data_IF_620963829697
#
_entry.id   IF_620963829697
#
_cell.length_a   1.000
_cell.length_b   1.000
_cell.length_c   1.000
_cell.angle_alpha   90.00
_cell.angle_beta   90.00
_cell.angle_gamma   90.00
#
_symmetry.space_group_name_H-M   'P 1'
#
loop_
_entity.id
_entity.type
_entity.pdbx_description
1 polymer ?
#
# COMPACT_ATOMS: atom_id res chain seq x y z
N UNK A 1 -2.40 -2.41 12.85
CA UNK A 1 -0.80 -3.73 13.13
C UNK A 1 -0.49 -4.37 14.09
N UNK A 2 -0.98 -3.70 15.39
CA UNK A 2 -0.64 -4.74 17.22
C UNK A 2 -2.07 -6.00 16.74
N UNK A 3 -3.09 -5.74 16.42
CA UNK A 3 -4.37 -6.30 16.74
C UNK A 3 -3.76 -7.65 15.55
N UNK A 4 -3.00 -7.26 14.48
CA UNK A 4 -2.76 -8.57 13.79
C UNK A 4 -1.38 -9.43 14.58
N UNK A 5 -0.69 -8.48 14.51
CA UNK A 5 0.33 -9.01 15.16
C UNK A 5 -0.14 -9.92 16.45
N UNK A 6 -0.78 -9.66 17.28
CA UNK A 6 -1.65 -10.46 18.38
C UNK A 6 -2.14 -11.68 18.05
N UNK A 7 -2.94 -11.77 16.52
CA UNK A 7 -3.21 -12.99 16.09
C UNK A 7 -2.42 -14.07 15.65
N UNK A 8 -1.61 -13.69 14.74
CA UNK A 8 -0.11 -13.96 14.80
C UNK A 8 0.89 -14.84 15.37
N UNK A 9 0.55 -14.33 17.21
CA UNK A 9 1.63 -14.56 18.03
C UNK A 9 2.98 -13.88 17.89
N UNK A 10 3.01 -13.02 17.35
CA UNK A 10 4.19 -12.55 16.87
C UNK A 10 4.47 -11.17 17.43
N UNK A 11 6.06 -10.26 17.67
CA UNK A 11 5.91 -9.20 18.40
C UNK A 11 5.73 -8.11 16.96
N UNK A 12 5.40 -6.70 17.35
CA UNK A 12 5.51 -6.22 16.30
C UNK A 12 6.31 -4.77 16.49
N UNK A 13 6.84 -4.43 15.27
CA UNK A 13 7.41 -3.24 15.14
C UNK A 13 6.59 -2.08 14.05
N UNK A 14 5.74 -1.08 14.51
CA UNK A 14 5.18 -0.25 13.87
C UNK A 14 5.87 0.62 12.88
N UNK A 15 6.58 0.89 11.73
CA UNK A 15 7.11 1.40 11.69
C UNK A 15 6.73 2.72 10.20
N UNK A 16 5.31 2.22 9.95
CA UNK A 16 4.57 3.20 9.36
C UNK A 16 4.34 4.63 9.56
N UNK A 17 3.92 5.70 8.71
CA UNK A 17 4.57 7.20 8.73
C UNK A 17 3.39 7.62 7.62
N UNK A 18 2.11 8.08 8.64
CA UNK A 18 0.77 8.93 7.80
C UNK A 18 1.79 9.78 6.68
N UNK A 19 0.75 9.82 5.35
CA UNK A 19 1.44 10.30 4.12
C UNK A 19 2.03 10.22 3.28
N UNK A 20 3.13 8.79 3.53
CA UNK A 20 4.15 8.78 2.75
C UNK A 20 3.98 8.14 1.68
N UNK A 21 4.82 8.78 0.81
CA UNK A 21 4.76 7.80 -0.65
C UNK A 21 5.29 6.63 -1.07
N UNK A 22 5.24 5.80 -2.14
CA UNK A 22 5.83 4.51 -2.44
C UNK A 22 7.20 5.05 -2.58
N UNK A 23 7.99 5.96 -2.92
CA UNK A 23 9.80 6.05 -2.66
C UNK A 23 9.89 5.76 -1.06
N UNK A 24 8.97 6.28 -0.13
CA UNK A 24 9.99 6.69 1.12
C UNK A 24 9.48 5.54 1.68
N UNK A 25 8.20 4.62 1.59
CA UNK A 25 7.93 3.48 1.86
C UNK A 25 9.16 2.31 1.61
N UNK A 26 9.51 2.63 0.73
CA UNK A 26 10.38 1.69 0.01
C UNK A 26 11.84 2.05 0.26
N UNK A 27 12.28 3.19 0.60
CA UNK A 27 13.66 4.01 1.20
C UNK A 27 13.83 3.25 2.65
N UNK A 28 12.70 3.37 3.15
CA UNK A 28 12.44 2.96 4.73
C UNK A 28 12.63 1.22 4.97
N UNK A 29 12.19 0.68 4.00
CA UNK A 29 12.35 -0.82 3.90
C UNK A 29 13.98 -1.16 3.78
N UNK A 30 14.04 -0.55 2.73
CA UNK A 30 15.65 -0.72 2.55
C UNK A 30 17.11 -0.31 3.23
N UNK A 31 16.49 0.69 4.01
CA UNK A 31 17.34 1.14 5.56
C UNK A 31 17.00 0.15 6.29
N UNK A 32 16.25 -0.27 6.52
CA UNK A 32 16.07 -0.87 8.42
C UNK A 32 16.74 -2.48 8.13
N UNK A 33 17.39 -3.00 9.16
CA UNK A 33 17.65 -3.58 9.25
C UNK A 33 16.32 -4.93 9.60
N UNK A 34 16.56 -6.02 8.82
CA UNK A 34 15.19 -6.91 8.64
C UNK A 34 16.31 -8.45 9.36
N UNK A 35 15.62 -9.77 9.72
CA UNK A 35 16.49 -11.10 10.48
C UNK A 35 15.32 -11.65 9.45
N UNK A 36 15.57 -12.70 9.25
CA UNK A 36 15.56 -13.76 8.23
C UNK A 36 14.02 -14.64 8.20
N UNK A 37 13.40 -14.24 9.61
CA UNK A 37 12.38 -15.02 10.10
C UNK A 37 11.52 -13.69 10.09
N UNK A 38 11.61 -12.82 10.40
CA UNK A 38 10.94 -10.88 9.82
C UNK A 38 10.04 -11.67 8.70
N UNK A 39 8.22 -11.20 9.26
CA UNK A 39 7.06 -10.92 8.27
C UNK A 39 6.80 -9.46 8.52
N UNK A 40 7.35 -9.51 6.96
CA UNK A 40 7.31 -8.10 6.58
C UNK A 40 6.01 -7.73 5.77
N UNK A 41 5.62 -7.19 6.24
CA UNK A 41 4.16 -6.40 5.79
C UNK A 41 4.09 -4.97 5.45
N UNK A 42 3.68 -4.47 3.82
CA UNK A 42 3.91 -3.57 3.49
C UNK A 42 2.60 -2.72 3.02
N UNK A 43 2.23 -1.86 3.40
CA UNK A 43 1.10 -1.18 3.33
C UNK A 43 1.37 0.50 2.32
N UNK A 44 1.31 -0.12 0.69
CA UNK A 44 1.69 0.65 0.25
C UNK A 44 0.65 1.98 0.24
N UNK A 45 1.35 3.16 -0.52
CA UNK A 45 0.35 4.31 -0.24
C UNK A 45 -0.23 4.44 -2.36
N UNK A 46 -1.01 5.51 -2.75
CA UNK A 46 -1.34 5.68 -4.09
C UNK A 46 -0.42 5.62 -4.85
N UNK A 47 -0.35 5.46 -6.35
CA UNK A 47 0.56 5.38 -6.92
C UNK A 47 0.81 6.77 -7.50
N UNK A 48 0.01 7.66 -7.22
CA UNK A 48 0.08 9.55 -7.71
C UNK A 48 0.54 9.72 -6.62
N UNK A 49 0.61 9.47 -5.61
CA UNK A 49 2.05 10.06 -4.54
C UNK A 49 2.63 10.40 -4.65
N UNK A 50 3.49 11.60 -4.79
CA UNK A 50 4.75 11.88 -5.36
C UNK A 50 5.55 13.10 -4.22
N UNK A 51 6.76 12.77 -4.47
CA UNK A 51 7.38 13.67 -3.59
C UNK A 51 8.16 14.91 -5.02
N UNK A 52 7.62 16.14 -4.42
CA UNK A 52 7.97 17.89 -4.79
C UNK A 52 8.81 18.56 -3.96
N UNK A 53 9.50 19.01 -4.08
CA UNK A 53 10.69 19.90 -3.11
C UNK A 53 10.82 19.66 -2.03
N UNK A 54 10.70 17.97 -1.75
CA UNK A 54 11.08 17.30 -0.04
C UNK A 54 9.64 16.85 0.52
N UNK A 55 8.81 18.16 -0.12
CA UNK A 55 7.21 17.37 0.37
C UNK A 55 5.97 16.40 -0.48
N UNK A 56 5.48 16.13 0.41
CA UNK A 56 4.58 14.67 -0.14
C UNK A 56 3.26 15.24 -1.02
N UNK A 57 2.63 14.96 -1.74
CA UNK A 57 1.97 15.54 -2.36
C UNK A 57 0.69 14.53 -2.62
N UNK A 58 -0.54 14.98 -3.28
CA UNK A 58 -1.42 14.43 -4.43
C UNK A 58 -1.74 15.06 -4.93
N UNK A 59 -2.60 14.58 -6.44
CA UNK A 59 -3.32 15.42 -7.09
C UNK A 59 -4.69 16.54 -7.24
N UNK A 60 -5.01 15.96 -5.51
CA UNK A 60 -6.15 16.59 -5.29
C UNK A 60 -5.74 18.41 -4.54
N UNK A 61 -4.11 18.28 -4.61
CA UNK A 61 -3.66 19.15 -3.79
C UNK A 61 -3.89 20.65 -4.39
N UNK A 62 -4.24 21.59 -3.77
CA UNK A 62 -4.76 22.76 -4.53
C UNK A 62 -3.99 24.15 -4.44
N UNK A 63 -2.39 23.46 -3.93
CA UNK A 63 -1.30 24.17 -4.42
C UNK A 63 -0.70 24.55 -6.17
N UNK A 64 -0.97 25.58 -6.62
CA UNK A 64 -0.18 25.74 -7.98
C UNK A 64 0.95 25.39 -8.83
N UNK A 65 1.88 25.27 -7.84
CA UNK A 65 2.81 24.58 -8.32
C UNK A 65 3.29 23.10 -8.29
N UNK A 66 2.34 22.33 -7.37
CA UNK A 66 2.05 20.95 -7.31
C UNK A 66 0.97 20.44 -8.71
N UNK A 67 0.13 21.38 -9.09
CA UNK A 67 -1.04 21.33 -9.65
C UNK A 67 0.22 20.87 -11.34
N UNK A 68 0.61 22.24 -10.97
CA UNK A 68 1.57 23.11 -12.75
C UNK A 68 2.48 21.19 -12.78
N UNK A 69 3.07 20.83 -11.97
CA UNK A 69 3.88 19.64 -11.65
C UNK A 69 2.83 18.32 -12.21
N UNK A 70 1.48 18.25 -11.66
CA UNK A 70 0.28 16.83 -12.20
C UNK A 70 0.20 17.39 -13.43
N UNK A 71 -0.02 18.63 -14.29
CA UNK A 71 -0.31 19.14 -15.32
C UNK A 71 0.56 18.78 -16.85
N UNK A 72 2.09 19.26 -15.62
CA UNK A 72 2.82 19.27 -16.99
C UNK A 72 4.00 18.11 -17.13
N UNK A 73 4.31 17.85 -15.44
CA UNK A 73 5.14 16.39 -15.65
C UNK A 73 5.17 15.23 -15.24
N UNK A 74 3.82 14.94 -14.62
CA UNK A 74 3.15 13.73 -14.21
C UNK A 74 2.90 12.53 -14.79
N UNK A 75 3.33 11.79 -15.66
CA UNK A 75 3.03 10.19 -16.14
C UNK A 75 2.45 9.17 -14.97
N UNK A 76 1.20 9.15 -15.03
CA UNK A 76 0.91 7.94 -14.85
C UNK A 76 1.46 6.90 -15.41
N UNK A 77 1.44 6.51 -16.25
CA UNK A 77 2.56 5.65 -16.77
C UNK A 77 3.31 5.09 -16.01
N UNK A 78 4.58 6.39 -16.34
CA UNK A 78 5.77 5.81 -15.47
C UNK A 78 5.63 5.93 -14.18
N UNK A 79 4.64 6.51 -13.38
CA UNK A 79 4.24 6.15 -11.79
C UNK A 79 4.60 4.92 -11.54
N UNK A 80 2.97 4.45 -12.22
CA UNK A 80 2.99 3.17 -12.11
C UNK A 80 4.38 1.68 -12.18
N UNK A 81 4.99 2.33 -13.36
CA UNK A 81 6.32 1.39 -13.44
C UNK A 81 7.30 1.75 -12.21
N UNK A 82 7.46 2.76 -12.44
CA UNK A 82 8.10 3.67 -10.95
C UNK A 82 7.57 2.49 -9.82
N UNK A 83 6.25 2.45 -9.41
CA UNK A 83 5.61 1.62 -8.65
C UNK A 83 6.17 0.28 -8.17
N UNK A 84 5.55 -0.28 -9.59
CA UNK A 84 5.95 -1.64 -9.99
C UNK A 84 7.12 -2.31 -9.32
N UNK A 85 8.30 -1.33 -10.31
CA UNK A 85 9.63 -1.79 -9.84
C UNK A 85 10.58 -1.55 -8.43
N UNK A 86 9.29 -0.72 -7.59
CA UNK A 86 10.06 -1.06 -6.03
C UNK A 86 9.39 -1.84 -5.56
N UNK A 87 7.93 -2.73 -5.67
CA UNK A 87 7.70 -3.75 -5.49
C UNK A 87 8.46 -4.34 -5.44
N UNK A 88 8.73 -5.32 -6.70
CA UNK A 88 9.18 -5.91 -7.09
C UNK A 88 11.00 -6.44 -6.86
N UNK A 89 11.38 -5.03 -6.71
CA UNK A 89 13.20 -5.38 -6.00
C UNK A 89 12.81 -5.60 -4.27
N UNK A 90 11.65 -5.33 -4.11
CA UNK A 90 11.90 -5.38 -2.30
C UNK A 90 11.75 -7.44 -2.08
N UNK A 91 10.80 -7.53 -2.91
CA UNK A 91 10.59 -8.68 -3.38
C UNK A 91 11.48 -9.77 -3.72
N UNK A 92 12.07 -9.17 -4.18
CA UNK A 92 13.44 -10.31 -4.72
C UNK A 92 14.78 -10.35 -3.18
N UNK A 93 14.34 -9.04 -2.38
CA UNK A 93 15.57 -9.39 -1.83
C UNK A 93 14.62 -9.91 -0.32
N UNK A 94 13.58 -9.68 0.42
CA UNK A 94 13.01 -9.72 1.13
C UNK A 94 11.33 -10.41 0.69
N UNK A 95 11.13 -11.78 1.80
CA UNK A 95 9.95 -12.41 1.94
C UNK A 95 8.62 -11.25 2.34
N UNK A 96 7.75 -10.72 1.49
CA UNK A 96 7.27 -9.76 1.70
C UNK A 96 5.08 -9.91 1.63
N UNK A 97 4.68 -8.88 2.39
CA UNK A 97 2.83 -9.39 2.18
C UNK A 97 2.36 -8.15 1.94
N UNK A 98 2.38 -7.78 0.44
CA UNK A 98 2.34 -6.31 -0.35
C UNK A 98 0.60 -5.85 -0.16
N UNK A 99 0.12 -4.96 0.90
CA UNK A 99 -1.22 -4.31 0.66
C UNK A 99 -1.20 -3.13 -0.39
N UNK A 100 -2.21 -2.73 -1.09
CA UNK A 100 -2.29 -2.04 -2.09
C UNK A 100 -3.87 -1.18 -1.58
N UNK A 101 -3.56 0.28 -1.35
CA UNK A 101 -5.00 1.30 -0.87
C UNK A 101 -6.04 0.92 -2.02
N UNK A 102 -6.05 1.16 -3.39
CA UNK A 102 -6.69 1.03 -4.08
C UNK A 102 -6.51 0.20 -5.24
N UNK A 103 -7.44 -0.87 -5.72
CA UNK A 103 -8.20 -1.66 -6.38
C UNK A 103 -7.90 -0.87 -7.57
N UNK A 104 -7.92 0.14 -8.08
CA UNK A 104 -7.54 0.61 -9.84
C UNK A 104 -5.99 1.03 -9.68
N UNK A 105 -5.16 1.36 -8.69
CA UNK A 105 -3.69 1.26 -9.10
C UNK A 105 -3.21 -0.17 -9.37
N UNK A 106 -4.06 -1.41 -8.40
CA UNK A 106 -3.63 -2.68 -9.26
C UNK A 106 -3.89 -3.17 -10.22
N UNK A 107 -5.05 -2.75 -10.78
CA UNK A 107 -4.93 -2.20 -12.68
C UNK A 107 -3.97 -2.00 -12.92
N UNK A 108 -3.69 -0.52 -12.61
CA UNK A 108 -2.63 -0.15 -13.55
C UNK A 108 -1.04 -0.96 -13.52
N UNK A 109 -1.05 -1.30 -12.60
CA UNK A 109 0.19 -2.05 -11.99
C UNK A 109 0.67 -3.33 -13.05
N UNK A 110 -0.83 -3.90 -13.84
CA UNK A 110 -0.76 -5.19 -14.02
C UNK A 110 0.15 -5.82 -14.78
N UNK A 111 0.79 -5.12 -15.77
CA UNK A 111 1.17 -5.54 -16.67
C UNK A 111 2.32 -6.06 -16.55
N UNK A 112 3.81 -5.07 -15.91
CA UNK A 112 5.04 -5.36 -15.77
C UNK A 112 4.95 -6.22 -14.77
N UNK A 113 4.90 -6.29 -13.39
CA UNK A 113 4.93 -6.82 -12.34
C UNK A 113 4.78 -7.90 -11.97
N UNK A 114 5.88 -8.87 -11.44
CA UNK A 114 5.64 -10.33 -11.12
C UNK A 114 5.62 -10.17 -9.37
N UNK A 115 5.08 -9.14 -8.29
CA UNK A 115 5.40 -9.51 -7.25
C UNK A 115 3.41 -9.73 -7.21
N UNK A 116 3.29 -10.05 -6.17
CA UNK A 116 1.75 -10.50 -5.46
C UNK A 116 1.34 -9.33 -4.58
N UNK A 117 -0.42 -9.32 -4.47
CA UNK A 117 -0.72 -8.02 -3.20
C UNK A 117 -1.63 -9.02 -2.82
N UNK A 118 -2.06 -9.33 -1.62
CA UNK A 118 -2.95 -9.78 -0.73
C UNK A 118 -4.73 -8.91 -1.38
N UNK A 119 -5.41 -10.48 -1.11
CA UNK A 119 -6.91 -10.18 -2.08
C UNK A 119 -7.89 -9.04 -0.87
N UNK A 120 -6.98 -8.56 -0.07
CA UNK A 120 -7.61 -7.38 0.94
C UNK A 120 -7.19 -6.23 0.78
N UNK A 121 -8.64 -4.79 0.95
CA UNK A 121 -8.50 -3.68 0.28
C UNK A 121 -8.87 -2.80 2.05
N UNK A 122 -8.65 -2.00 2.11
CA UNK A 122 -9.03 -0.81 3.01
C UNK A 122 -10.70 -0.05 2.92
N UNK A 123 -10.44 -0.18 1.78
CA UNK A 123 -12.01 0.51 1.00
C UNK A 123 -13.51 -0.36 1.43
N UNK A 124 -13.10 -1.81 1.81
CA UNK A 124 -14.10 -3.50 1.57
C UNK A 124 -14.27 -2.68 3.09
N UNK A 125 -13.71 -3.09 3.84
CA UNK A 125 -14.07 -2.51 5.49
C UNK A 125 -14.36 -1.62 6.10
N UNK A 126 -13.97 -0.12 4.97
CA UNK A 126 -14.83 0.76 5.33
C UNK A 126 -16.33 1.16 4.76
N UNK A 127 -16.96 0.26 3.85
CA UNK A 127 -17.73 0.18 3.21
C UNK A 127 -18.88 -0.62 3.67
N UNK A 128 -18.33 -1.77 5.44
CA UNK A 128 -19.12 -2.01 6.21
C UNK A 128 -19.53 -1.67 7.45
N UNK A 129 -18.70 -0.40 7.45
CA UNK A 129 -18.81 0.04 8.79
C UNK A 129 -18.82 1.63 8.83
N UNK A 130 -19.52 2.20 10.11
CA UNK A 130 -20.01 3.45 9.82
C UNK A 130 -18.61 4.53 9.97
N UNK A 131 -18.08 5.73 9.63
CA UNK A 131 -16.55 6.35 10.11
C UNK A 131 -17.22 6.91 11.61
N UNK A 132 -15.60 7.49 12.40
CA UNK A 132 -15.85 7.87 13.48
C UNK A 132 -16.49 9.50 13.18
N UNK A 133 -16.71 9.94 14.38
CA UNK A 133 -17.39 10.94 14.72
C UNK A 133 -16.78 12.26 13.86
N UNK A 134 -15.43 12.37 13.48
CA UNK A 134 -14.78 13.29 12.86
C UNK A 134 -14.88 13.03 11.05
N UNK A 135 -15.40 12.12 10.90
CA UNK A 135 -16.42 11.72 9.54
C UNK A 135 -15.32 11.30 8.80
N UNK A 136 -13.68 11.43 9.13
CA UNK A 136 -12.88 10.87 8.24
C UNK A 136 -12.21 8.87 9.07
N UNK A 137 -12.26 8.90 9.90
CA UNK A 137 -11.34 8.10 10.23
C UNK A 137 -12.31 6.23 10.26
N UNK A 138 -12.06 5.19 10.21
CA UNK A 138 -12.62 4.58 10.68
C UNK A 138 -13.01 3.85 11.71
N UNK A 139 -13.63 3.46 12.26
CA UNK A 139 -14.20 2.74 13.94
C UNK A 139 -13.78 1.35 14.29
N UNK A 140 -13.41 1.27 15.11
CA UNK A 140 -12.19 0.37 16.02
C UNK A 140 -13.12 -1.15 15.30
N UNK A 141 -13.86 -1.15 15.27
CA UNK A 141 -14.98 -2.47 14.58
C UNK A 141 -14.40 -2.74 12.99
N UNK A 142 -13.75 -1.43 12.40
CA UNK A 142 -13.17 -2.05 10.91
C UNK A 142 -11.96 -1.58 10.65
N UNK A 143 -11.52 -1.27 11.81
CA UNK A 143 -10.23 -1.99 12.46
C UNK A 143 -9.74 -3.34 12.79
N UNK A 144 -10.69 -4.17 13.58
CA UNK A 144 -10.57 -5.50 13.90
C UNK A 144 -11.27 -6.31 12.86
N UNK A 145 -11.63 -6.02 11.98
CA UNK A 145 -12.18 -6.56 10.77
C UNK A 145 -11.06 -6.67 9.49
N UNK A 146 -10.59 -5.29 9.47
CA UNK A 146 -9.36 -5.74 8.21
C UNK A 146 -8.49 -6.61 9.00
N UNK A 147 -7.84 -6.23 10.18
CA UNK A 147 -7.05 -7.16 10.61
C UNK A 147 -7.53 -8.81 10.54
N UNK A 148 -8.74 -9.06 11.25
CA UNK A 148 -8.86 -10.47 10.32
C UNK A 148 -8.85 -11.15 8.99
N UNK A 149 -9.73 -10.28 8.14
CA UNK A 149 -9.30 -10.56 6.88
C UNK A 149 -8.14 -10.52 6.00
N UNK A 150 -7.31 -9.51 6.98
CA UNK A 150 -5.87 -9.61 6.65
C UNK A 150 -5.01 -11.01 6.99
N UNK A 151 -4.93 -11.22 8.22
CA UNK A 151 -4.33 -12.45 8.60
C UNK A 151 -5.07 -13.73 7.92
N UNK A 152 -6.49 -13.76 7.65
CA UNK A 152 -7.24 -15.22 6.49
C UNK A 152 -6.78 -14.46 5.13
N UNK A 153 -6.57 -13.56 4.22
CA UNK A 153 -5.12 -13.86 3.50
C UNK A 153 -4.10 -13.74 3.08
N UNK A 154 -3.56 -13.57 4.48
CA UNK A 154 -2.31 -14.52 4.94
C UNK A 154 -1.45 -15.90 4.97
N UNK A 155 -2.72 -16.20 5.87
CA UNK A 155 -2.89 -18.05 6.13
C UNK A 155 -2.95 -18.68 4.49
N UNK A 156 -4.18 -18.17 4.25
CA UNK A 156 -4.51 -18.88 2.90
C UNK A 156 -3.94 -18.34 2.13
N UNK A 157 -3.17 -17.65 2.21
CA UNK A 157 -2.02 -17.35 0.63
C UNK A 157 -3.29 -16.24 -0.64
N UNK A 158 -4.25 -16.14 -0.29
CA UNK A 158 -4.80 -15.31 -1.13
C UNK A 158 -4.51 -13.99 -1.39
N UNK A 159 -4.35 -14.35 -2.63
CA UNK A 159 -3.74 -12.83 -3.22
C UNK A 159 -4.74 -12.31 -4.56
N UNK A 160 -4.47 -11.38 -4.79
CA UNK A 160 -5.07 -10.46 -6.12
C UNK A 160 -4.87 -11.25 -7.19
N UNK A 161 -6.16 -11.72 -7.60
CA UNK A 161 -6.11 -12.26 -8.94
C UNK A 161 -7.03 -11.65 -10.15
N UNK A 162 -5.62 -10.98 -10.73
CA UNK A 162 -5.53 -9.95 -11.67
C UNK A 162 -6.43 -10.33 -13.01
N UNK A 163 -7.63 -9.68 -13.17
CA UNK A 163 -8.41 -9.94 -14.68
C UNK A 163 -7.56 -10.31 -15.32
N UNK A 164 -7.22 -11.14 -16.29
CA UNK A 164 -6.58 -11.52 -17.54
C UNK A 164 -6.97 -10.68 -18.61
N UNK A 165 -6.29 -9.73 -19.06
CA UNK A 165 -6.36 -9.02 -20.17
C UNK A 165 -5.78 -9.89 -21.52
N UNK A 166 -6.41 -10.55 -22.30
CA UNK A 166 -6.46 -11.25 -23.91
C UNK A 166 -5.41 -10.21 -24.32
N UNK A 167 -4.51 -9.88 -24.66
CA UNK A 167 -3.73 -9.04 -25.54
C UNK A 167 -4.11 -9.51 -26.97
#
# INVERSE_FOLDING_TARGET
>A
VSLLADKMQLSCVNRSKPGSSNKEIWKKIMSSKHEPDDVIIIGWSFAERTMFKGKQFLVSNERKDVQLYYDRLYSSKDHAEDFALRVDHINSIHKCYNLCVDKRDLRKLSTWMTSKFLNVMWEDAEKLYPRARDGNHPIELAHKHYAETLHQCIVNEDYYKRPWRLI
#
